data_IF_038323682275
#
_entry.id   IF_038323682275
#
_cell.length_a   1.000
_cell.length_b   1.000
_cell.length_c   1.000
_cell.angle_alpha   90.00
_cell.angle_beta   90.00
_cell.angle_gamma   90.00
#
_symmetry.space_group_name_H-M   'P 1'
#
loop_
_entity.id
_entity.type
_entity.pdbx_description
1 polymer ?
#
# COMPACT_ATOMS: atom_id res chain seq x y z
N UNK A 1 11.96 9.31 -4.23
CA UNK A 1 11.30 10.39 -3.80
C UNK A 1 12.16 11.58 -2.46
N UNK A 2 12.64 12.59 -2.68
CA UNK A 2 12.99 13.43 -1.31
C UNK A 2 11.87 13.96 -0.55
N UNK A 3 10.62 13.70 -0.95
CA UNK A 3 9.56 14.52 -0.47
C UNK A 3 9.47 16.02 -0.52
N UNK A 4 8.52 16.51 -0.30
CA UNK A 4 8.05 18.06 -0.11
C UNK A 4 8.77 19.23 0.52
N UNK A 5 10.06 18.89 0.68
CA UNK A 5 11.52 19.25 1.38
C UNK A 5 12.56 18.96 0.99
N UNK A 6 12.89 19.02 -0.12
CA UNK A 6 14.86 18.78 -0.58
C UNK A 6 15.95 19.14 0.17
N UNK A 7 15.45 20.28 0.77
CA UNK A 7 16.71 21.47 1.92
C UNK A 7 16.80 20.43 3.13
N UNK A 8 15.45 19.63 3.52
CA UNK A 8 15.58 19.15 4.95
C UNK A 8 16.77 17.95 4.75
N UNK A 9 16.67 16.66 3.30
CA UNK A 9 17.47 16.26 3.17
C UNK A 9 18.64 16.35 2.77
N UNK A 10 18.80 17.31 2.06
CA UNK A 10 20.46 18.20 1.50
C UNK A 10 21.46 18.12 2.75
N UNK A 11 20.65 18.63 3.84
CA UNK A 11 21.62 18.42 4.89
C UNK A 11 22.17 17.74 5.24
N UNK A 12 21.32 16.60 5.66
CA UNK A 12 21.74 15.35 5.50
C UNK A 12 22.88 14.97 4.43
N UNK A 13 22.83 14.63 3.40
CA UNK A 13 23.43 14.57 2.02
C UNK A 13 24.79 15.29 2.27
N UNK A 14 24.86 16.24 2.70
CA UNK A 14 25.91 17.22 2.67
C UNK A 14 27.20 16.56 3.97
N UNK A 15 26.73 16.28 4.70
CA UNK A 15 26.85 15.85 6.20
C UNK A 15 27.25 14.64 5.80
N UNK A 16 26.68 13.42 4.80
CA UNK A 16 26.64 12.21 4.77
C UNK A 16 28.06 12.44 3.79
N UNK A 17 28.33 13.02 2.88
CA UNK A 17 29.61 13.26 1.68
C UNK A 17 30.58 13.71 2.96
N UNK A 18 30.80 14.89 3.73
CA UNK A 18 31.92 15.15 4.51
C UNK A 18 32.33 14.04 4.80
N UNK A 19 31.28 13.04 5.25
CA UNK A 19 31.81 11.98 6.86
C UNK A 19 32.13 11.30 5.68
N UNK A 20 32.34 10.72 4.31
CA UNK A 20 33.09 9.95 3.47
C UNK A 20 34.33 10.49 3.38
N UNK A 21 34.48 11.95 3.55
CA UNK A 21 35.66 12.64 2.91
C UNK A 21 36.54 12.22 3.38
N UNK A 22 36.18 12.32 4.96
CA UNK A 22 37.09 12.54 6.32
C UNK A 22 38.15 11.22 6.27
N UNK A 23 37.60 10.01 6.08
CA UNK A 23 38.14 8.68 6.52
C UNK A 23 38.78 8.11 5.51
N UNK A 24 40.86 7.64 5.84
CA UNK A 24 41.27 7.52 5.17
C UNK A 24 41.27 5.74 4.97
N UNK A 25 39.58 5.09 5.97
CA UNK A 25 39.83 3.53 5.41
C UNK A 25 38.52 3.45 5.19
N UNK A 26 37.59 4.58 4.65
CA UNK A 26 36.67 4.07 4.34
C UNK A 26 35.13 3.93 5.12
N UNK A 27 35.69 4.18 6.55
CA UNK A 27 34.96 3.60 7.41
C UNK A 27 34.59 5.12 8.45
N UNK A 28 33.23 5.09 8.56
CA UNK A 28 32.68 6.56 9.56
C UNK A 28 33.06 6.05 10.99
N UNK A 29 33.62 6.81 11.72
CA UNK A 29 33.54 6.75 13.01
C UNK A 29 32.33 6.34 13.73
N UNK A 30 32.58 5.62 14.60
CA UNK A 30 31.37 5.22 15.83
C UNK A 30 30.28 6.35 15.91
N UNK A 31 30.34 7.41 16.98
CA UNK A 31 29.81 8.32 16.96
C UNK A 31 29.01 8.88 15.46
N UNK A 32 29.72 9.36 15.34
CA UNK A 32 29.14 9.91 13.53
C UNK A 32 28.70 9.33 12.56
N UNK A 33 28.34 7.83 12.83
CA UNK A 33 27.43 6.87 12.30
C UNK A 33 26.03 6.80 12.83
N UNK A 34 26.13 6.79 13.94
CA UNK A 34 25.02 6.57 15.56
C UNK A 34 24.11 8.27 15.31
N UNK A 35 24.85 9.75 15.29
CA UNK A 35 24.20 10.60 14.51
C UNK A 35 23.79 10.67 13.18
N UNK A 36 24.11 10.33 12.04
CA UNK A 36 23.47 9.82 10.83
C UNK A 36 22.20 9.14 11.10
N UNK A 37 22.93 7.72 11.55
CA UNK A 37 21.19 6.69 11.82
C UNK A 37 20.12 7.55 12.73
N UNK A 38 20.47 8.41 13.88
CA UNK A 38 19.79 8.80 14.34
C UNK A 38 18.92 9.96 13.31
N UNK A 39 19.38 10.61 12.61
CA UNK A 39 19.10 11.45 12.01
C UNK A 39 18.06 11.00 10.83
N UNK A 40 18.15 10.01 10.24
CA UNK A 40 17.76 9.60 9.37
C UNK A 40 16.28 8.80 9.98
N UNK A 41 16.47 8.42 10.53
CA UNK A 41 15.48 7.69 11.72
C UNK A 41 14.40 8.32 12.16
N UNK A 42 14.89 10.28 12.68
CA UNK A 42 13.89 11.06 12.88
C UNK A 42 13.46 11.25 11.74
N UNK A 43 13.75 11.16 10.03
CA UNK A 43 13.50 11.77 9.24
C UNK A 43 12.00 11.06 8.54
N UNK A 44 10.83 12.13 8.85
CA UNK A 44 9.18 11.61 8.42
C UNK A 44 8.97 12.15 7.35
N UNK A 45 9.61 13.04 6.01
CA UNK A 45 9.67 13.24 5.24
C UNK A 45 9.32 12.63 3.84
N UNK A 46 9.13 11.58 3.82
CA UNK A 46 9.00 10.74 2.69
C UNK A 46 7.55 10.88 1.87
N UNK A 47 6.72 11.26 2.30
CA UNK A 47 5.31 11.81 2.20
C UNK A 47 5.22 12.52 0.89
N UNK A 48 5.06 12.77 -0.07
CA UNK A 48 5.20 13.68 -1.29
C UNK A 48 4.21 13.60 -2.01
N UNK A 49 3.37 15.01 -2.74
CA UNK A 49 2.82 14.68 -4.00
C UNK A 49 3.60 15.52 -5.02
N UNK A 50 3.07 14.64 -6.37
CA UNK A 50 3.89 15.67 -7.40
C UNK A 50 2.13 16.36 -8.11
N UNK A 51 2.68 17.49 -8.64
CA UNK A 51 1.03 18.31 -9.36
C UNK A 51 0.93 17.18 -10.53
N UNK A 52 0.91 16.50 -11.06
CA UNK A 52 0.60 15.94 -12.23
C UNK A 52 -1.16 15.59 -12.35
N UNK A 53 -1.74 15.19 -13.85
CA UNK A 53 -2.87 14.80 -13.88
C UNK A 53 -3.10 13.88 -14.54
N UNK A 54 -3.49 12.61 -13.78
CA UNK A 54 -4.28 12.46 -12.55
C UNK A 54 -2.45 13.09 -11.00
N UNK A 55 -3.29 13.83 -10.32
CA UNK A 55 -2.58 13.80 -8.81
C UNK A 55 -1.28 12.12 -8.55
N UNK A 56 0.03 12.63 -8.47
CA UNK A 56 0.45 11.31 -7.94
C UNK A 56 0.84 11.75 -6.22
N UNK A 57 0.46 10.86 -5.78
CA UNK A 57 0.85 11.17 -4.31
C UNK A 57 0.94 9.91 -3.48
N UNK A 58 2.29 9.97 -3.18
CA UNK A 58 3.02 8.94 -2.79
C UNK A 58 3.24 9.08 -1.16
N UNK A 59 2.46 7.98 -0.49
CA UNK A 59 2.61 7.81 0.90
C UNK A 59 3.64 7.21 1.84
N UNK A 60 4.08 7.46 3.04
CA UNK A 60 4.78 6.90 3.74
C UNK A 60 4.10 5.74 4.74
N UNK A 61 4.49 4.94 4.40
CA UNK A 61 3.90 3.72 5.51
C UNK A 61 4.68 3.49 6.09
N UNK A 62 5.72 4.04 6.20
CA UNK A 62 7.56 3.72 7.01
C UNK A 62 7.61 4.04 8.45
N UNK A 63 7.55 5.63 8.05
CA UNK A 63 8.43 6.33 9.34
C UNK A 63 6.67 6.90 9.85
N UNK A 64 5.39 6.82 9.64
CA UNK A 64 4.60 7.61 10.46
C UNK A 64 3.59 6.16 10.40
N UNK A 65 3.85 4.72 10.99
CA UNK A 65 3.14 4.04 11.59
C UNK A 65 2.38 4.21 12.58
N UNK A 66 0.58 3.55 12.81
CA UNK A 66 -0.02 3.88 14.07
C UNK A 66 0.45 2.68 14.55
N UNK A 67 1.49 2.77 15.66
CA UNK A 67 1.42 2.05 16.61
C UNK A 67 0.56 1.77 18.04
N UNK A 68 -0.17 1.04 18.69
CA UNK A 68 -0.69 0.50 19.49
C UNK A 68 0.04 1.02 20.61
N UNK A 69 -0.31 2.11 21.82
CA UNK A 69 0.78 1.92 22.66
C UNK A 69 0.60 1.02 24.23
N UNK A 70 -1.01 0.51 23.83
CA UNK A 70 -1.58 -0.35 24.83
C UNK A 70 -1.49 -2.06 24.40
N UNK A 71 -1.09 -2.06 23.65
CA UNK A 71 -0.73 -3.55 23.44
C UNK A 71 0.51 -3.79 22.02
N UNK A 72 1.60 -3.74 22.33
CA UNK A 72 2.52 -3.95 21.24
C UNK A 72 2.88 -5.25 20.61
N UNK A 73 2.27 -6.16 20.91
CA UNK A 73 1.71 -7.19 20.16
C UNK A 73 0.72 -6.81 18.78
N UNK A 74 0.23 -6.15 19.00
CA UNK A 74 -0.81 -5.95 18.04
C UNK A 74 -0.08 -5.27 16.44
N UNK A 75 -0.97 -5.48 15.25
CA UNK A 75 -0.10 -5.40 14.22
C UNK A 75 -0.16 -3.56 14.50
N UNK A 76 0.23 -3.06 13.69
CA UNK A 76 0.80 -1.47 13.71
C UNK A 76 -0.56 -1.16 12.50
N UNK A 77 -1.08 0.39 12.60
CA UNK A 77 -1.50 0.76 11.23
C UNK A 77 -0.19 1.13 10.21
N UNK A 78 -0.43 1.14 9.24
CA UNK A 78 0.33 1.49 8.06
C UNK A 78 0.44 3.48 7.84
N UNK A 79 -0.69 3.87 8.26
CA UNK A 79 0.14 5.23 8.89
C UNK A 79 -1.14 5.46 9.99
N UNK A 80 -0.48 6.18 10.45
CA UNK A 80 -1.03 7.10 11.71
C UNK A 80 -2.20 8.32 11.52
N UNK A 81 -3.08 8.31 12.48
CA UNK A 81 -4.11 9.31 12.60
C UNK A 81 -4.38 10.85 11.46
N UNK A 82 -2.93 11.09 11.77
CA UNK A 82 -2.16 12.74 11.58
C UNK A 82 -2.27 12.59 9.96
N UNK A 83 -1.25 11.43 9.38
CA UNK A 83 -0.55 11.17 8.26
C UNK A 83 -2.13 10.99 7.69
N UNK A 84 -2.76 10.04 7.73
CA UNK A 84 -4.61 10.36 7.51
C UNK A 84 -5.40 10.86 6.59
N UNK A 85 -5.12 12.00 8.21
CA UNK A 85 -5.93 13.43 7.87
C UNK A 85 -5.61 14.75 6.57
N UNK A 86 -4.19 14.19 6.84
CA UNK A 86 -3.18 14.81 5.78
C UNK A 86 -3.62 14.59 4.48
N UNK A 87 -3.31 13.01 4.12
CA UNK A 87 -3.48 12.81 3.07
C UNK A 87 -5.30 12.64 2.24
N UNK A 88 -5.87 12.87 3.24
CA UNK A 88 -7.11 13.17 3.03
C UNK A 88 -7.57 14.84 2.57
N UNK A 89 -6.81 15.46 3.40
CA UNK A 89 -6.90 17.07 2.82
C UNK A 89 -6.71 17.07 1.31
N UNK A 90 -5.27 16.49 1.29
CA UNK A 90 -4.53 16.47 0.10
C UNK A 90 -5.53 16.08 -1.48
N UNK A 91 -6.20 15.15 -0.67
CA UNK A 91 -6.88 14.15 -2.10
C UNK A 91 -8.72 15.22 -2.31
N UNK A 92 -8.78 16.07 -1.73
CA UNK A 92 -9.70 16.79 -1.64
C UNK A 92 -9.76 18.05 -2.93
N UNK A 93 -8.66 18.39 -3.01
CA UNK A 93 -8.52 19.09 -4.43
C UNK A 93 -8.42 18.60 -5.76
N UNK A 94 -8.16 17.20 -5.73
CA UNK A 94 -7.46 16.61 -6.96
C UNK A 94 -9.39 15.96 -7.59
N UNK A 95 -9.41 15.78 -8.76
CA UNK A 95 -10.82 15.06 -9.34
C UNK A 95 -10.26 13.70 -9.55
N UNK A 96 -8.76 13.44 -9.64
CA UNK A 96 -8.49 11.84 -9.86
C UNK A 96 -6.81 12.29 -9.31
N UNK A 97 -6.23 11.11 -8.64
CA UNK A 97 -4.91 10.27 -7.64
C UNK A 97 -4.61 9.25 -8.21
N UNK A 98 -3.59 9.27 -8.38
CA UNK A 98 -2.92 7.98 -8.17
C UNK A 98 -1.79 7.74 -6.83
N UNK A 99 -2.58 6.95 -6.17
CA UNK A 99 -1.54 6.91 -4.95
C UNK A 99 -0.72 5.56 -5.18
N UNK A 100 0.39 5.76 -4.87
CA UNK A 100 1.47 4.89 -4.29
C UNK A 100 1.56 4.40 -3.16
N UNK A 101 1.76 3.38 -2.91
CA UNK A 101 1.66 2.59 -1.39
C UNK A 101 2.49 1.54 -1.60
N UNK A 102 3.54 1.13 -0.75
CA UNK A 102 4.23 -0.01 -0.78
C UNK A 102 3.28 -1.22 -0.52
N UNK A 103 2.66 -1.49 0.19
CA UNK A 103 1.72 -2.55 0.20
C UNK A 103 0.28 -2.21 -0.08
N UNK A 104 -0.36 -3.05 -1.30
CA UNK A 104 -1.86 -3.37 -1.32
C UNK A 104 -2.27 -2.55 -0.63
N UNK A 105 -3.58 -1.72 -0.66
CA UNK A 105 -4.68 -1.56 0.10
C UNK A 105 -5.84 -1.97 0.44
N UNK A 106 -5.86 -2.70 -0.92
CA UNK A 106 -7.01 -3.84 -1.56
C UNK A 106 -6.84 -5.22 -1.65
N UNK A 107 -5.75 -6.05 -0.66
CA UNK A 107 -5.11 -7.50 -1.02
C UNK A 107 -6.03 -8.51 -1.19
N UNK A 108 -5.59 -9.52 -1.15
CA UNK A 108 -6.20 -11.07 -1.17
C UNK A 108 -6.62 -11.06 -0.11
N UNK A 109 -8.03 -11.52 -0.19
CA UNK A 109 -8.56 -11.29 1.46
C UNK A 109 -8.62 -12.63 1.85
N UNK A 110 -8.37 -13.82 1.76
CA UNK A 110 -8.27 -14.96 2.00
C UNK A 110 -7.00 -14.66 2.82
N UNK A 111 -5.99 -14.17 2.24
CA UNK A 111 -4.40 -14.51 3.08
C UNK A 111 -5.01 -13.21 4.22
N UNK A 112 -5.45 -11.84 4.42
CA UNK A 112 -5.46 -11.27 4.76
C UNK A 112 -6.22 -11.71 6.10
N UNK A 113 -7.11 -12.51 6.06
CA UNK A 113 -7.85 -13.64 6.54
C UNK A 113 -7.30 -14.37 7.77
N UNK A 114 -6.21 -15.10 6.79
CA UNK A 114 -5.35 -15.93 7.57
C UNK A 114 -4.27 -15.05 8.69
N UNK A 115 -3.55 -14.19 8.19
CA UNK A 115 -3.17 -13.26 8.90
C UNK A 115 -3.94 -12.43 10.04
N UNK A 116 -4.89 -12.32 9.61
CA UNK A 116 -6.06 -12.08 10.84
C UNK A 116 -5.73 -13.25 12.09
N UNK A 117 -6.31 -14.11 11.62
CA UNK A 117 -6.40 -15.39 12.73
C UNK A 117 -5.03 -15.67 13.65
N UNK A 118 -4.09 -15.57 12.75
CA UNK A 118 -2.25 -15.73 13.20
C UNK A 118 -2.20 -14.70 14.21
N UNK A 119 -2.27 -13.66 13.84
CA UNK A 119 -2.34 -12.39 14.55
C UNK A 119 -3.17 -12.95 15.76
N UNK A 120 -4.66 -13.14 15.40
CA UNK A 120 -5.41 -13.49 17.08
C UNK A 120 -4.79 -14.59 18.11
N UNK A 121 -4.26 -15.37 17.31
CA UNK A 121 -3.51 -16.32 18.04
C UNK A 121 -1.90 -16.40 18.75
N UNK A 122 -1.52 -15.26 18.77
CA UNK A 122 -0.74 -14.11 19.17
C UNK A 122 0.96 -14.72 17.96
N UNK A 123 0.83 -14.79 16.52
CA UNK A 123 1.66 -15.41 16.42
C UNK A 123 1.96 -14.40 14.55
N UNK A 124 2.07 -12.94 14.75
CA UNK A 124 1.26 -12.13 14.00
C UNK A 124 2.95 -12.17 12.92
N UNK A 125 4.20 -12.26 13.54
CA UNK A 125 5.26 -12.21 12.56
C UNK A 125 5.40 -13.20 11.84
N UNK A 126 4.71 -14.66 12.20
CA UNK A 126 4.71 -15.18 11.17
C UNK A 126 3.96 -15.37 9.94
N UNK A 127 3.30 -14.79 9.77
CA UNK A 127 2.73 -14.11 8.42
C UNK A 127 2.83 -13.12 7.98
N UNK A 128 3.97 -12.39 8.53
CA UNK A 128 4.06 -10.49 7.84
C UNK A 128 2.91 -10.25 7.93
N UNK A 129 2.17 -9.82 9.49
CA UNK A 129 0.98 -8.85 9.33
C UNK A 129 0.96 -7.66 8.63
N UNK A 130 1.49 -7.11 8.32
CA UNK A 130 1.96 -5.76 7.76
C UNK A 130 0.73 -5.31 6.90
N UNK A 131 -0.48 -5.11 6.89
CA UNK A 131 -1.29 -4.63 5.87
C UNK A 131 -2.26 -3.34 6.43
N UNK A 132 -2.75 -2.81 5.71
CA UNK A 132 -3.66 -1.63 5.86
C UNK A 132 -5.12 -2.13 5.97
N UNK A 133 -5.00 -3.77 5.87
CA UNK A 133 -6.49 -4.37 7.05
C UNK A 133 -6.21 -4.77 8.16
N UNK A 134 -5.24 -5.09 8.81
CA UNK A 134 -4.85 -5.42 9.67
C UNK A 134 -5.29 -4.59 11.20
N UNK A 135 -4.29 -3.24 10.84
CA UNK A 135 -4.84 -2.54 12.08
C UNK A 135 -6.44 -1.53 11.79
N UNK A 136 -7.10 -1.89 12.86
CA UNK A 136 -8.95 -1.40 13.04
C UNK A 136 -8.86 -0.07 11.99
N UNK A 137 -8.21 0.93 13.15
CA UNK A 137 -8.28 2.44 12.88
C UNK A 137 -7.82 2.54 11.73
N UNK A 138 -6.74 2.20 11.04
CA UNK A 138 -5.92 3.13 9.79
C UNK A 138 -6.80 2.30 8.82
N UNK A 139 -7.54 0.67 9.02
CA UNK A 139 -8.26 0.57 8.06
C UNK A 139 -9.64 1.25 8.01
N UNK A 140 -10.29 1.53 8.89
CA UNK A 140 -11.39 2.14 8.94
C UNK A 140 -11.00 3.52 8.21
N UNK A 141 -10.13 4.57 7.93
CA UNK A 141 -9.99 5.90 8.10
C UNK A 141 -9.34 5.92 6.68
N UNK A 142 -8.61 4.92 6.19
CA UNK A 142 -8.32 4.84 4.47
C UNK A 142 -9.40 4.57 4.27
N UNK A 143 -10.28 3.51 4.61
CA UNK A 143 -12.20 2.76 3.47
C UNK A 143 -12.61 4.02 3.20
N UNK A 144 -12.58 5.00 3.99
CA UNK A 144 -14.19 6.16 4.52
C UNK A 144 -13.15 7.34 3.59
N UNK A 145 -12.10 7.56 3.50
CA UNK A 145 -11.56 8.27 2.61
C UNK A 145 -11.78 7.89 1.23
N UNK A 146 -11.69 7.03 0.95
CA UNK A 146 -12.38 6.51 -0.64
C UNK A 146 -13.65 6.76 -0.83
N UNK A 147 -14.59 7.19 0.08
CA UNK A 147 -15.93 6.31 0.47
C UNK A 147 -16.37 8.18 -0.21
N UNK A 148 -15.53 9.16 0.75
CA UNK A 148 -15.96 10.41 0.96
C UNK A 148 -16.63 11.39 0.00
N UNK A 149 -17.33 11.94 -0.54
CA UNK A 149 -18.46 12.64 -1.48
C UNK A 149 -16.94 13.65 -2.11
N UNK A 150 -16.04 14.62 -1.63
CA UNK A 150 -15.72 15.23 -1.89
C UNK A 150 -13.85 15.49 -2.12
N UNK A 151 -14.25 13.85 -2.17
CA UNK A 151 -12.57 13.31 -2.36
C UNK A 151 -12.85 12.79 -3.74
N UNK A 152 -11.28 12.26 -4.86
CA UNK A 152 -11.52 12.49 -6.07
C UNK A 152 -12.15 11.52 -6.77
N UNK A 153 -12.96 11.90 -8.20
CA UNK A 153 -14.22 10.76 -8.75
C UNK A 153 -13.06 9.01 -9.36
N UNK A 154 -11.59 9.60 -9.25
CA UNK A 154 -11.35 8.13 -9.79
C UNK A 154 -9.79 8.10 -8.87
N UNK A 155 -9.51 6.92 -8.56
CA UNK A 155 -8.37 6.61 -8.10
C UNK A 155 -7.61 5.36 -8.60
N UNK A 156 -6.22 5.53 -9.14
CA UNK A 156 -5.04 4.43 -9.08
C UNK A 156 -4.50 3.97 -7.70
N UNK A 157 -4.25 3.10 -7.31
CA UNK A 157 -3.41 2.61 -6.22
C UNK A 157 -2.17 1.68 -6.85
N UNK A 158 -1.32 2.14 -6.97
CA UNK A 158 0.03 1.30 -7.41
C UNK A 158 0.60 0.64 -5.85
N UNK A 159 0.81 -0.59 -5.96
CA UNK A 159 1.39 -1.46 -4.64
C UNK A 159 2.23 -2.21 -5.25
N UNK A 160 3.49 -2.92 -3.92
CA UNK A 160 4.03 -4.11 -4.74
C UNK A 160 3.91 -5.15 -3.11
N UNK A 161 5.01 -5.30 -2.92
CA UNK A 161 5.42 -6.25 -1.51
C UNK A 161 4.32 -7.49 -1.42
N UNK A 162 4.23 -8.16 -2.62
CA UNK A 162 3.36 -9.18 -1.89
C UNK A 162 3.30 -10.15 -2.28
N UNK A 163 4.63 -10.33 -3.57
CA UNK A 163 5.29 -11.88 -4.41
C UNK A 163 4.42 -12.25 -5.62
N UNK A 164 3.26 -11.19 -5.74
CA UNK A 164 2.51 -11.83 -6.81
C UNK A 164 1.51 -10.80 -7.32
N UNK A 165 1.81 -10.34 -8.65
CA UNK A 165 0.74 -9.04 -9.07
C UNK A 165 -0.38 -9.70 -9.25
N UNK A 166 -1.44 -8.18 -9.48
CA UNK A 166 -2.87 -8.40 -9.58
C UNK A 166 -3.49 -7.23 -9.83
N UNK A 167 -4.61 -7.36 -10.36
CA UNK A 167 -5.21 -6.23 -10.74
C UNK A 167 -6.63 -6.33 -10.63
N UNK A 168 -7.20 -5.35 -9.56
CA UNK A 168 -8.94 -4.91 -9.19
C UNK A 168 -9.32 -3.57 -9.25
N UNK A 169 -10.77 -4.11 -9.53
CA UNK A 169 -11.12 -2.65 -9.83
C UNK A 169 -12.38 -2.90 -8.59
N UNK A 170 -12.51 -1.62 -8.03
CA UNK A 170 -12.97 -1.54 -6.50
C UNK A 170 -14.30 -0.87 -6.74
N UNK A 171 -15.57 -1.08 -6.56
CA UNK A 171 -16.88 -0.37 -6.76
C UNK A 171 -17.64 0.06 -5.74
N UNK A 172 -17.95 0.91 -5.35
CA UNK A 172 -18.65 1.22 -3.42
C UNK A 172 -20.02 1.13 -3.95
N UNK A 173 -20.18 -0.18 -2.88
CA UNK A 173 -21.99 -0.84 -2.79
C UNK A 173 -22.51 0.17 -2.59
N UNK A 174 -23.78 0.72 -3.28
CA UNK A 174 -25.14 1.31 -3.15
C UNK A 174 -24.87 2.94 -3.57
N UNK A 175 -23.84 3.31 -4.41
CA UNK A 175 -23.76 4.38 -4.93
C UNK A 175 -23.45 4.23 -6.55
N UNK A 176 -24.34 4.69 -7.11
CA UNK A 176 -24.54 4.78 -8.85
C UNK A 176 -23.44 5.42 -9.62
N UNK A 177 -23.43 6.67 -8.62
CA UNK A 177 -22.34 7.29 -9.03
C UNK A 177 -20.93 8.12 -8.21
N UNK A 178 -20.87 6.42 -7.64
CA UNK A 178 -19.40 6.40 -6.66
C UNK A 178 -18.31 6.68 -7.36
N UNK A 179 -16.71 6.27 -6.67
CA UNK A 179 -15.37 6.98 -7.25
C UNK A 179 -15.02 5.20 -7.76
N UNK A 180 -14.84 5.10 -8.45
CA UNK A 180 -14.57 3.94 -9.23
C UNK A 180 -12.51 4.06 -8.93
N UNK A 181 -11.92 2.98 -8.26
CA UNK A 181 -10.84 2.28 -7.53
C UNK A 181 -10.04 1.53 -8.59
N UNK A 182 -8.77 1.83 -8.97
CA UNK A 182 -8.27 0.36 -9.40
C UNK A 182 -7.27 0.13 -8.78
N UNK A 183 -7.12 -0.95 -7.75
CA UNK A 183 -5.97 -1.32 -7.40
C UNK A 183 -4.73 -2.13 -8.04
N UNK A 184 -3.49 -1.86 -8.59
CA UNK A 184 -2.85 -2.26 -9.39
C UNK A 184 -1.40 -2.84 -8.42
N UNK A 185 -1.09 -3.85 -8.53
CA UNK A 185 0.05 -4.43 -7.81
C UNK A 185 0.86 -5.39 -8.42
N UNK A 186 2.29 -4.73 -8.84
CA UNK A 186 3.15 -5.60 -9.67
C UNK A 186 3.69 -6.34 -8.34
N UNK A 187 4.76 -7.38 -9.19
CA UNK A 187 5.51 -8.18 -7.50
C UNK A 187 7.16 -7.57 -8.63
N UNK A 188 7.70 -7.85 -6.81
CA UNK A 188 9.43 -7.69 -7.09
C UNK A 188 9.96 -8.43 -8.32
N UNK A 189 11.19 -8.38 -8.70
CA UNK A 189 11.69 -8.69 -10.04
C UNK A 189 12.48 -9.65 -9.69
N UNK A 190 12.53 -10.42 -8.31
CA UNK A 190 13.35 -11.81 -8.14
C UNK A 190 12.36 -12.61 -6.81
N UNK A 191 11.36 -12.00 -6.12
CA UNK A 191 11.04 -12.56 -5.20
C UNK A 191 9.73 -13.37 -5.79
N UNK A 192 9.29 -14.70 -5.65
CA UNK A 192 7.99 -15.29 -6.30
C UNK A 192 7.65 -15.90 -4.96
N UNK A 193 6.22 -15.90 -5.04
CA UNK A 193 5.51 -16.80 -3.69
C UNK A 193 5.59 -18.32 -4.39
N UNK A 194 5.56 -19.05 -3.04
CA UNK A 194 5.41 -20.69 -4.02
C UNK A 194 4.27 -21.04 -4.39
N UNK A 195 4.39 -20.78 -5.97
CA UNK A 195 3.37 -21.54 -6.80
C UNK A 195 1.92 -22.14 -6.09
N UNK A 196 2.17 -23.26 -5.89
CA UNK A 196 1.38 -24.44 -5.55
C UNK A 196 0.34 -23.55 -4.36
N UNK A 197 1.03 -22.84 -3.18
CA UNK A 197 0.15 -21.99 -2.49
C UNK A 197 -0.48 -21.31 -3.18
N UNK A 198 0.16 -20.16 -3.97
CA UNK A 198 -0.77 -19.51 -4.53
C UNK A 198 -2.06 -20.19 -5.22
N UNK A 199 -2.00 -20.59 -6.36
CA UNK A 199 -2.98 -21.13 -6.54
C UNK A 199 -4.33 -21.81 -5.54
N UNK A 200 -3.91 -22.51 -4.34
CA UNK A 200 -4.56 -22.80 -3.63
C UNK A 200 -5.60 -21.53 -3.10
N UNK A 201 -4.53 -20.52 -2.18
CA UNK A 201 -5.10 -19.11 -2.29
C UNK A 201 -6.11 -19.01 -2.72
N UNK A 202 -5.54 -18.65 -4.19
CA UNK A 202 -6.74 -18.11 -5.64
C UNK A 202 -7.72 -18.84 -5.51
N UNK A 203 -7.69 -20.33 -5.71
CA UNK A 203 -9.08 -21.04 -5.36
C UNK A 203 -10.11 -20.63 -4.48
N UNK A 204 -9.28 -21.30 -3.23
CA UNK A 204 -10.36 -21.02 -2.04
C UNK A 204 -10.60 -19.57 -1.95
N UNK A 205 -9.75 -18.37 -2.16
CA UNK A 205 -10.51 -17.23 -2.32
C UNK A 205 -11.31 -17.11 -3.12
N UNK A 206 -11.44 -17.52 -4.40
CA UNK A 206 -12.51 -17.26 -5.33
C UNK A 206 -13.99 -17.89 -4.71
N UNK A 207 -13.83 -19.24 -4.00
CA UNK A 207 -14.47 -20.13 -3.72
C UNK A 207 -15.53 -19.54 -2.18
N UNK A 208 -14.75 -18.64 -1.65
CA UNK A 208 -14.90 -18.59 -0.20
C UNK A 208 -15.45 -16.83 -0.11
N UNK A 209 -14.60 -15.90 -1.20
CA UNK A 209 -14.79 -14.31 -1.28
C UNK A 209 -15.15 -13.56 -2.66
N UNK A 210 -16.34 -15.08 -3.25
CA UNK A 210 -16.82 -14.43 -4.44
C UNK A 210 -17.51 -12.90 -4.25
N UNK A 211 -17.74 -12.45 -5.42
CA UNK A 211 -18.35 -11.41 -5.18
C UNK A 211 -19.62 -11.24 -4.58
N UNK A 212 -20.59 -12.12 -4.33
CA UNK A 212 -21.96 -12.74 -4.08
C UNK A 212 -21.74 -13.15 -2.69
N UNK A 213 -20.65 -13.87 -2.51
CA UNK A 213 -20.72 -14.10 -1.29
C UNK A 213 -20.96 -13.88 0.44
N UNK A 214 -21.58 -13.81 1.11
CA UNK A 214 -22.22 -13.26 2.55
C UNK A 214 -20.91 -13.23 3.21
N UNK A 215 -19.95 -14.15 3.15
CA UNK A 215 -18.37 -13.95 4.07
C UNK A 215 -18.22 -12.20 3.70
N UNK A 216 -18.42 -11.68 2.86
CA UNK A 216 -17.56 -10.74 2.13
C UNK A 216 -18.44 -9.51 3.25
N UNK A 217 -19.70 -10.00 4.02
CA UNK A 217 -20.11 -8.60 4.85
C UNK A 217 -19.41 -8.94 6.52
N UNK A 218 -18.70 -10.22 6.86
CA UNK A 218 -17.60 -9.94 7.92
C UNK A 218 -16.35 -9.48 7.83
N UNK A 219 -16.01 -8.58 6.20
CA UNK A 219 -15.07 -8.07 6.15
C UNK A 219 -14.68 -6.48 6.28
N UNK A 220 -13.89 -5.64 6.69
CA UNK A 220 -13.53 -4.55 6.67
C UNK A 220 -14.08 -3.91 5.43
N UNK A 221 -14.28 -4.38 4.56
CA UNK A 221 -14.77 -3.93 3.32
C UNK A 221 -15.89 -3.86 2.67
N UNK A 222 -16.69 -4.25 3.56
CA UNK A 222 -18.11 -4.79 3.22
C UNK A 222 -19.55 -4.00 2.45
N UNK A 223 -19.17 -2.47 2.53
CA UNK A 223 -19.36 -1.67 1.61
C UNK A 223 -18.73 -1.50 0.42
N UNK A 224 -17.62 -2.11 -0.66
CA UNK A 224 -17.11 -2.28 -1.57
C UNK A 224 -17.31 -3.56 -2.32
N UNK A 225 -17.28 -3.38 -3.50
CA UNK A 225 -17.48 -4.97 -4.29
C UNK A 225 -15.87 -4.80 -5.06
N UNK A 226 -15.01 -5.57 -4.71
CA UNK A 226 -13.88 -5.90 -5.57
C UNK A 226 -13.97 -7.03 -6.48
N UNK A 227 -13.58 -6.85 -7.65
CA UNK A 227 -14.11 -7.79 -9.32
C UNK A 227 -12.45 -7.63 -9.55
N UNK A 228 -12.08 -8.54 -9.24
CA UNK A 228 -10.44 -9.00 -9.94
C UNK A 228 -10.47 -9.42 -11.36
N UNK A 229 -9.63 -8.45 -12.15
CA UNK A 229 -9.23 -8.41 -13.46
C UNK A 229 -8.63 -9.93 -13.58
N UNK A 230 -8.43 -10.31 -14.82
CA UNK A 230 -7.80 -12.08 -15.47
C UNK A 230 -6.85 -11.55 -16.18
N UNK A 231 -5.27 -11.89 -16.11
CA UNK A 231 -4.83 -11.92 -16.86
C UNK A 231 -4.43 -12.38 -18.04
N UNK A 232 -4.54 -12.12 -19.24
CA UNK A 232 -4.61 -12.29 -20.35
C UNK A 232 -3.81 -13.73 -20.90
N UNK A 233 -2.84 -14.02 -20.63
CA UNK A 233 -2.28 -15.29 -20.96
C UNK A 233 -2.26 -15.88 -19.23
N UNK A 234 -2.98 -15.93 -18.44
CA UNK A 234 -3.30 -16.85 -17.16
C UNK A 234 -4.22 -18.26 -17.35
N UNK A 235 -3.98 -19.10 -17.09
CA UNK A 235 -4.99 -20.21 -17.03
C UNK A 235 -6.05 -20.22 -16.79
N UNK A 236 -7.31 -21.37 -17.26
CA UNK A 236 -8.65 -20.75 -16.75
C UNK A 236 -9.16 -20.43 -15.31
N UNK A 237 -9.13 -18.67 -14.82
CA UNK A 237 -9.54 -18.88 -13.44
C UNK A 237 -8.66 -18.15 -12.77
N UNK A 238 -7.34 -18.20 -13.24
CA UNK A 238 -6.08 -17.45 -12.20
C UNK A 238 -6.65 -15.91 -12.34
N UNK A 239 -6.24 -15.30 -10.90
CA UNK A 239 -6.23 -13.76 -10.88
C UNK A 239 -5.36 -13.93 -9.86
N UNK A 240 -3.99 -14.06 -9.71
CA UNK A 240 -3.03 -13.39 -9.31
C UNK A 240 -1.71 -14.16 -10.22
N UNK A 241 -0.77 -13.16 -10.41
CA UNK A 241 0.25 -13.59 -11.38
C UNK A 241 1.34 -13.34 -10.56
N UNK A 242 1.77 -14.98 -10.92
CA UNK A 242 3.19 -15.50 -9.90
C UNK A 242 4.17 -15.28 -10.94
N UNK A 243 4.81 -14.09 -11.51
CA UNK A 243 5.73 -13.99 -11.84
C UNK A 243 6.65 -12.51 -12.12
N UNK A 244 8.26 -12.89 -11.88
CA UNK A 244 8.36 -10.96 -12.30
C UNK A 244 8.48 -10.48 -13.31
N UNK A 245 8.04 -9.12 -13.23
CA UNK A 245 7.97 -8.16 -13.98
C UNK A 245 7.46 -6.79 -13.72
N UNK A 246 7.42 -6.37 -14.68
CA UNK A 246 7.61 -4.62 -14.38
C UNK A 246 5.79 -4.17 -15.20
N UNK A 247 5.31 -3.61 -13.94
CA UNK A 247 3.94 -2.61 -14.25
C UNK A 247 3.96 -1.80 -15.21
N UNK A 248 3.54 -1.65 -16.27
CA UNK A 248 3.07 -0.40 -16.83
C UNK A 248 1.72 -0.51 -16.87
N UNK A 249 1.12 1.12 -16.71
CA UNK A 249 -0.13 1.46 -16.68
C UNK A 249 -0.36 2.81 -17.56
N UNK A 250 -1.32 2.58 -18.42
CA UNK A 250 -1.60 4.05 -19.35
C UNK A 250 -3.02 4.53 -18.96
N UNK A 251 -3.34 6.01 -18.91
CA UNK A 251 -4.39 6.20 -18.47
C UNK A 251 -4.92 7.05 -19.70
N UNK A 252 -6.22 7.82 -19.37
CA UNK A 252 -7.00 8.32 -20.47
C UNK A 252 -7.31 9.63 -19.54
N UNK A 253 -7.78 10.45 -20.22
CA UNK A 253 -7.61 12.19 -19.64
C UNK A 253 -8.84 12.19 -18.73
N UNK A 254 -9.36 10.67 -18.14
CA UNK A 254 -10.34 11.44 -16.48
C UNK A 254 -9.14 10.41 -16.02
N UNK A 255 -8.04 9.89 -16.03
CA UNK A 255 -7.07 9.76 -15.19
C UNK A 255 -7.35 7.93 -14.95
N UNK A 256 -8.14 7.56 -15.75
CA UNK A 256 -8.78 6.39 -15.65
C UNK A 256 -7.24 5.04 -16.15
N UNK A 257 -7.50 4.15 -15.68
CA UNK A 257 -6.38 2.82 -16.56
C UNK A 257 -6.94 2.62 -17.90
N UNK A 258 -6.47 2.77 -19.15
CA UNK A 258 -6.71 2.14 -20.33
C UNK A 258 -6.90 1.06 -20.67
N UNK A 259 -5.13 0.97 -20.47
CA UNK A 259 -4.44 -0.85 -20.53
C UNK A 259 -3.82 -1.07 -19.51
#
# INVERSE_FOLDING_TARGET
>A
GWGNNPDAFKDVLEQTAQLSASGDDGYLDMPVQDDLIDQLLRFQQWHFVLPSSPALVVIDTRTRRWRSEMALKQPSGLLDWEALSELQQELLDHPSAIIVSPAPIFGVKLIETVQKVFSWCGYPLLVDAENWMAHRGAAQVILNIFRHSRTPGNYVVLSGDVHYSFVYEVLIRHRKAGPRIWQITSSGIKNEFPPTLLEWFDRLNRWLYSPRSPLNWFTKRRLMRIVPYTPEHAEAGERLWNSAGIGQVFFNEQGQPSE
#
